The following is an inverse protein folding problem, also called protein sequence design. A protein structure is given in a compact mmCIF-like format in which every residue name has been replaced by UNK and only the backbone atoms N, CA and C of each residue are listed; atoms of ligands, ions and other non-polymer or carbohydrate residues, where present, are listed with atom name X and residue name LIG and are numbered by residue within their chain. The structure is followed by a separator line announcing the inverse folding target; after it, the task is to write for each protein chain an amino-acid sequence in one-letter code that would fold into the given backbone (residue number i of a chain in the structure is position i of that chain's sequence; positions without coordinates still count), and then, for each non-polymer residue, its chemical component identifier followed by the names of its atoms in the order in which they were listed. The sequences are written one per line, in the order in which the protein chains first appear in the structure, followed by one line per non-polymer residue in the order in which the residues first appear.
data_IF_598010091067
#
_entry.id   IF_598010091067
#
_cell.length_a   1.000
_cell.length_b   1.000
_cell.length_c   1.000
_cell.angle_alpha   90.00
_cell.angle_beta   90.00
_cell.angle_gamma   90.00
#
_symmetry.space_group_name_H-M   'P 1'
#
loop_
_entity.id
_entity.type
_entity.pdbx_description
1 polymer ?
#
# COMPACT_ATOMS: atom_id res chain seq x y z
N UNK A 1 19.74 -38.14 0.82
CA UNK A 1 18.68 -37.59 -0.53
C UNK A 1 17.17 -36.78 -0.33
N UNK A 2 16.54 -37.03 1.15
CA UNK A 2 14.61 -36.22 0.89
C UNK A 2 14.81 -34.96 1.32
N UNK A 3 16.01 -34.25 1.47
CA UNK A 3 15.77 -32.98 2.27
C UNK A 3 15.99 -31.90 0.89
N UNK A 4 16.72 -32.34 -0.18
CA UNK A 4 16.83 -31.21 -1.10
C UNK A 4 15.44 -31.02 -2.31
N UNK A 5 14.88 -32.85 -2.27
CA UNK A 5 13.92 -32.58 -3.25
C UNK A 5 12.73 -31.97 -2.65
N UNK A 6 12.62 -31.50 -1.15
CA UNK A 6 11.49 -31.20 -0.55
C UNK A 6 11.49 -29.71 -0.61
N UNK A 7 12.67 -29.22 -0.33
CA UNK A 7 13.54 -27.91 -0.39
C UNK A 7 12.77 -27.19 -2.05
N UNK A 8 13.34 -28.10 -2.97
CA UNK A 8 12.97 -27.35 -4.02
C UNK A 8 11.53 -27.75 -4.80
N UNK A 9 10.53 -28.79 -4.05
CA UNK A 9 9.35 -28.89 -4.59
C UNK A 9 8.41 -27.23 -3.52
N UNK A 10 8.97 -27.26 -2.27
CA UNK A 10 8.76 -26.24 -1.77
C UNK A 10 8.88 -24.95 -2.66
N UNK A 11 10.08 -24.66 -3.07
CA UNK A 11 10.19 -22.93 -3.79
C UNK A 11 9.95 -23.25 -4.69
N UNK A 12 9.79 -24.32 -5.95
CA UNK A 12 8.36 -24.61 -7.04
C UNK A 12 6.95 -24.19 -6.46
N UNK A 13 6.46 -24.78 -6.05
CA UNK A 13 5.04 -24.19 -5.44
C UNK A 13 5.38 -22.39 -5.01
N UNK A 14 6.25 -22.29 -4.18
CA UNK A 14 5.94 -21.19 -3.41
C UNK A 14 6.13 -20.11 -5.14
N UNK A 15 6.77 -20.49 -6.20
CA UNK A 15 6.99 -19.59 -7.10
C UNK A 15 6.20 -19.25 -8.37
N UNK A 16 5.25 -20.59 -8.14
CA UNK A 16 4.14 -20.88 -8.61
C UNK A 16 2.59 -20.14 -8.33
N UNK A 17 2.71 -20.07 -7.02
CA UNK A 17 1.62 -19.03 -6.27
C UNK A 17 1.92 -17.39 -6.36
N UNK A 18 3.01 -16.77 -7.16
CA UNK A 18 3.22 -15.51 -7.94
C UNK A 18 2.86 -15.57 -8.88
N UNK A 19 2.72 -16.42 -10.09
CA UNK A 19 2.15 -16.50 -11.14
C UNK A 19 0.70 -15.74 -11.30
N UNK A 20 0.48 -14.46 -11.77
CA UNK A 20 -0.74 -14.20 -12.14
C UNK A 20 -0.29 -12.44 -13.04
N UNK A 21 -1.72 -11.73 -13.00
CA UNK A 21 -1.75 -10.65 -13.73
C UNK A 21 -1.07 -9.26 -12.50
N UNK A 22 -0.27 -8.74 -13.11
CA UNK A 22 0.42 -7.60 -12.67
C UNK A 22 0.47 -6.39 -13.57
N UNK A 23 0.22 -5.22 -12.53
CA UNK A 23 0.01 -3.62 -13.10
C UNK A 23 1.63 -3.26 -12.98
N UNK A 24 1.64 -2.91 -14.14
CA UNK A 24 3.19 -2.07 -14.38
C UNK A 24 3.52 -0.88 -14.43
N UNK A 25 4.26 -0.02 -13.21
CA UNK A 25 4.58 1.58 -13.49
C UNK A 25 5.86 2.00 -13.65
N UNK A 26 6.10 3.04 -13.71
CA UNK A 26 7.37 3.43 -13.54
C UNK A 26 7.85 4.05 -12.19
N UNK A 27 8.83 3.96 -11.67
CA UNK A 27 9.29 4.55 -10.86
C UNK A 27 11.18 5.10 -11.16
N UNK A 28 10.98 6.65 -11.74
CA UNK A 28 12.20 7.00 -11.80
C UNK A 28 12.79 6.30 -13.12
N UNK A 29 13.92 5.69 -13.59
CA UNK A 29 13.87 4.41 -14.64
C UNK A 29 13.94 2.90 -14.22
N UNK A 30 13.30 2.76 -13.22
CA UNK A 30 13.06 1.28 -13.30
C UNK A 30 11.35 0.95 -13.37
N UNK A 31 10.98 -0.18 -13.60
CA UNK A 31 10.08 -0.41 -13.74
C UNK A 31 9.34 -1.88 -12.81
N UNK A 32 8.49 -1.20 -11.99
CA UNK A 32 7.58 -1.99 -11.10
C UNK A 32 5.96 -3.07 -11.20
N UNK A 33 5.98 -3.94 -10.78
CA UNK A 33 4.44 -4.91 -11.02
C UNK A 33 3.89 -4.73 -9.34
N UNK A 34 2.59 -4.51 -9.20
CA UNK A 34 1.79 -4.53 -8.58
C UNK A 34 0.79 -6.20 -9.21
N UNK A 35 0.32 -6.89 -7.76
CA UNK A 35 -0.73 -7.88 -8.05
C UNK A 35 -2.08 -7.03 -8.65
N UNK A 36 -2.66 -7.30 -9.45
CA UNK A 36 -3.70 -6.79 -10.20
C UNK A 36 -5.04 -6.79 -9.35
N UNK A 37 -5.15 -7.87 -8.13
CA UNK A 37 -5.92 -8.05 -7.61
C UNK A 37 -6.14 -7.02 -6.01
N UNK A 38 -4.60 -6.97 -5.94
CA UNK A 38 -4.41 -5.29 -5.02
C UNK A 38 -4.66 -4.57 -5.45
N UNK A 39 -5.03 -4.00 -6.84
CA UNK A 39 -5.56 -2.71 -7.51
C UNK A 39 -6.71 -2.51 -7.46
N UNK A 40 -7.23 -1.49 -7.19
CA UNK A 40 -8.68 -0.99 -7.14
C UNK A 40 -9.01 -0.03 -8.09
N UNK A 41 -8.40 0.88 -8.16
CA UNK A 41 -8.55 1.89 -9.32
C UNK A 41 -7.30 2.43 -9.69
N UNK A 42 -7.12 3.09 -10.37
CA UNK A 42 -5.92 4.16 -10.96
C UNK A 42 -6.66 5.81 -11.75
N UNK A 43 -6.38 6.78 -11.08
CA UNK A 43 -6.78 7.87 -10.83
C UNK A 43 -5.76 8.58 -11.41
N UNK A 44 -5.44 9.92 -12.18
CA UNK A 44 -4.77 11.09 -12.47
C UNK A 44 -4.23 11.55 -10.97
N UNK A 45 -3.63 12.51 -11.35
CA UNK A 45 -2.99 13.01 -9.57
C UNK A 45 -3.63 13.76 -9.77
N UNK A 46 -4.30 14.75 -8.58
CA UNK A 46 -5.24 15.12 -7.85
C UNK A 46 -4.35 16.00 -6.51
N UNK A 47 -5.30 17.11 -6.00
CA UNK A 47 -5.08 18.08 -5.26
C UNK A 47 -4.67 16.88 -3.69
N UNK A 48 -3.70 17.25 -3.17
CA UNK A 48 -3.62 16.02 -1.75
C UNK A 48 -3.45 16.91 -0.80
N UNK A 49 -4.61 16.74 0.24
CA UNK A 49 -4.72 17.96 1.07
C UNK A 49 -3.25 17.34 2.25
N UNK A 50 -2.03 18.41 2.77
CA UNK A 50 -1.08 17.85 3.66
C UNK A 50 -1.66 17.02 4.93
N UNK A 51 -1.15 16.39 5.81
CA UNK A 51 -1.98 16.02 7.25
C UNK A 51 -0.31 16.46 8.01
N UNK A 52 -0.28 17.12 8.85
CA UNK A 52 0.74 17.45 9.94
C UNK A 52 0.99 16.56 10.58
N UNK A 53 2.50 16.31 10.78
CA UNK A 53 3.06 15.53 11.88
C UNK A 53 3.06 13.93 10.80
N UNK A 54 3.24 13.63 9.51
CA UNK A 54 3.40 12.39 9.27
C UNK A 54 4.86 12.46 8.39
N UNK A 55 5.13 11.20 8.30
CA UNK A 55 6.47 10.84 7.86
C UNK A 55 6.46 11.79 6.05
N UNK A 56 8.07 11.64 6.03
CA UNK A 56 7.86 12.40 4.64
C UNK A 56 7.24 11.85 3.67
N UNK A 57 7.36 10.42 3.18
CA UNK A 57 6.59 9.69 2.16
C UNK A 57 5.05 9.86 1.94
N UNK A 58 4.31 10.43 2.94
CA UNK A 58 3.25 10.73 3.60
C UNK A 58 2.71 11.62 2.92
N UNK A 59 2.19 11.89 1.54
CA UNK A 59 1.84 13.17 0.81
C UNK A 59 0.38 14.15 1.91
N UNK A 60 -0.26 12.91 2.31
CA UNK A 60 -1.54 13.18 2.77
C UNK A 60 -3.20 12.76 2.33
N UNK A 61 -3.82 13.32 2.45
CA UNK A 61 -5.61 12.42 2.02
C UNK A 61 -6.05 13.38 0.68
N UNK A 62 -6.44 12.28 0.25
CA UNK A 62 -7.76 12.73 -1.06
C UNK A 62 -9.07 12.06 -0.39
N UNK A 63 -9.86 12.78 -1.43
CA UNK A 63 -11.00 12.22 -1.13
C UNK A 63 -11.77 12.16 -2.20
N UNK A 64 -11.81 10.43 -2.18
CA UNK A 64 -12.56 10.05 -3.48
C UNK A 64 -13.45 9.33 -3.39
N UNK A 65 -14.92 9.86 -4.17
CA UNK A 65 -15.98 9.47 -3.96
C UNK A 65 -16.21 9.54 -2.13
N UNK A 66 -16.10 10.49 -1.45
CA UNK A 66 -16.63 11.05 -0.51
C UNK A 66 -16.03 10.00 0.90
N UNK A 67 -15.11 9.04 0.71
CA UNK A 67 -14.25 8.62 1.48
C UNK A 67 -12.91 8.81 1.69
N UNK A 68 -12.22 9.74 2.59
CA UNK A 68 -10.47 10.25 2.82
C UNK A 68 -9.63 8.60 2.62
N UNK A 69 -9.23 8.81 1.75
CA UNK A 69 -7.90 7.96 1.65
C UNK A 69 -6.62 8.30 1.59
N UNK A 70 -5.87 7.91 2.37
CA UNK A 70 -4.55 8.11 2.37
C UNK A 70 -3.81 8.13 1.53
N UNK A 71 -2.36 9.30 1.05
CA UNK A 71 -1.63 9.25 -0.47
C UNK A 71 0.06 8.98 0.41
N UNK A 72 0.48 7.75 -0.02
CA UNK A 72 2.13 7.63 0.16
C UNK A 72 2.67 8.22 -1.70
N UNK A 73 3.88 8.73 -1.61
CA UNK A 73 4.50 8.88 -2.57
C UNK A 73 5.87 7.47 -2.84
N UNK A 74 5.69 6.50 -3.22
CA UNK A 74 6.49 5.68 -3.49
C UNK A 74 8.19 5.94 -3.81
N UNK A 75 8.24 6.96 -4.41
CA UNK A 75 9.90 7.16 -4.67
C UNK A 75 9.98 7.59 -2.58
N UNK A 76 9.50 8.78 -2.31
CA UNK A 76 10.05 8.82 -1.15
C UNK A 76 10.06 7.75 -0.05
N UNK A 77 9.41 6.70 -0.59
CA UNK A 77 9.16 5.76 0.70
C UNK A 77 10.17 4.59 0.35
N UNK A 78 10.79 4.66 -0.77
CA UNK A 78 12.15 3.93 -1.09
C UNK A 78 13.24 4.84 -1.19
N UNK A 79 13.62 6.20 -1.01
CA UNK A 79 14.71 7.08 -0.45
C UNK A 79 14.96 7.21 -1.61
N UNK A 80 13.97 7.67 -3.02
CA UNK A 80 14.58 8.11 -4.35
C UNK A 80 14.33 9.64 -4.22
N UNK A 81 15.09 10.49 -4.85
CA UNK A 81 15.08 11.54 -5.48
C UNK A 81 13.23 11.84 -5.74
N UNK A 82 12.70 13.00 -5.10
CA UNK A 82 11.28 13.01 -5.41
C UNK A 82 11.24 14.04 -6.76
N UNK A 83 10.44 14.00 -7.39
CA UNK A 83 10.21 14.86 -8.82
C UNK A 83 9.07 15.80 -8.77
N UNK A 84 8.83 16.80 -9.50
CA UNK A 84 7.62 17.19 -9.77
C UNK A 84 6.83 16.43 -10.70
N UNK A 85 5.33 16.63 -10.45
CA UNK A 85 4.74 15.94 -11.13
C UNK A 85 4.44 16.58 -12.32
N UNK A 86 4.20 14.97 -13.31
CA UNK A 86 4.12 15.14 -14.67
C UNK A 86 2.61 15.19 -15.23
N UNK A 87 2.04 14.98 -16.67
CA UNK A 87 0.23 14.79 -16.57
C UNK A 87 0.20 13.33 -16.69
N UNK A 88 1.47 12.67 -16.94
CA UNK A 88 1.83 11.17 -17.02
C UNK A 88 1.36 10.92 -15.35
N UNK A 89 1.79 11.25 -14.11
CA UNK A 89 2.01 11.48 -12.57
C UNK A 89 0.53 10.94 -12.59
N UNK A 90 0.43 10.06 -12.10
CA UNK A 90 -0.60 8.76 -11.29
C UNK A 90 -0.94 8.25 -10.32
N UNK A 91 -2.60 8.59 -9.57
CA UNK A 91 -2.54 7.43 -8.09
C UNK A 91 -2.88 6.15 -8.56
N UNK A 92 -2.36 4.96 -8.01
CA UNK A 92 -3.19 3.80 -7.86
C UNK A 92 -3.43 3.16 -6.76
N UNK A 93 -4.91 2.91 -6.81
CA UNK A 93 -5.34 2.90 -5.35
C UNK A 93 -5.58 1.59 -5.04
N UNK A 94 -4.80 1.55 -3.90
CA UNK A 94 -4.81 -0.34 -3.43
C UNK A 94 -4.93 -0.88 -2.53
N UNK A 95 -5.36 -1.87 -2.49
CA UNK A 95 -6.22 -2.68 -1.07
C UNK A 95 -5.23 -3.35 -0.49
N UNK A 96 -5.35 -3.33 0.52
CA UNK A 96 -4.71 -3.67 1.71
C UNK A 96 -4.86 -4.15 2.80
N UNK A 97 -4.44 -5.01 3.40
CA UNK A 97 -5.35 -6.08 4.43
C UNK A 97 -4.43 -6.50 5.99
N UNK A 98 -4.73 -5.63 7.04
CA UNK A 98 -4.31 -5.92 8.50
C UNK A 98 -5.54 -6.24 9.32
N UNK A 99 -4.87 -7.61 9.63
CA UNK A 99 -5.80 -7.89 11.02
C UNK A 99 -7.28 -8.21 10.22
N UNK A 100 -7.68 -8.41 9.71
CA UNK A 100 -9.01 -8.85 8.86
C UNK A 100 -9.74 -7.67 8.26
N UNK A 101 -9.26 -6.29 8.63
CA UNK A 101 -9.87 -5.31 7.81
C UNK A 101 -9.49 -4.79 6.48
N UNK A 102 -9.80 -4.02 5.72
CA UNK A 102 -9.26 -3.99 4.42
C UNK A 102 -9.15 -2.41 4.19
N UNK A 103 -8.22 -1.69 4.13
CA UNK A 103 -8.02 -0.12 3.52
C UNK A 103 -7.20 0.02 2.58
N UNK A 104 -8.01 1.25 2.13
CA UNK A 104 -7.47 2.02 0.48
C UNK A 104 -6.53 2.91 0.96
N UNK A 105 -5.59 2.43 -0.23
CA UNK A 105 -3.98 3.37 0.04
C UNK A 105 -3.95 3.76 -1.56
N UNK A 106 -3.48 5.16 -1.47
CA UNK A 106 -3.16 5.85 -2.86
C UNK A 106 -1.32 5.63 -2.77
N UNK A 107 -1.33 5.46 -3.81
CA UNK A 107 0.27 5.36 -4.20
C UNK A 107 0.77 6.23 -5.71
N UNK A 108 1.53 7.20 -5.31
CA UNK A 108 1.60 7.69 -6.43
C UNK A 108 3.05 7.44 -7.22
N UNK A 109 2.57 7.64 -8.17
CA UNK A 109 3.76 6.84 -9.00
C UNK A 109 4.14 7.83 -10.71
N UNK A 110 5.16 7.51 -10.93
CA UNK A 110 5.47 8.23 -12.58
C UNK A 110 4.74 7.98 -13.39
N UNK A 111 4.60 7.06 -13.66
CA UNK A 111 3.50 6.74 -14.59
C UNK A 111 2.88 5.16 -14.96
N UNK A 112 2.04 4.66 -14.84
CA UNK A 112 1.60 3.12 -15.20
C UNK A 112 1.48 2.81 -16.80
N UNK A 113 2.04 1.37 -16.90
CA UNK A 113 2.25 0.78 -18.63
C UNK A 113 1.25 0.02 -18.88
N UNK A 114 1.25 -0.78 -18.18
CA UNK A 114 0.58 -2.10 -18.74
C UNK A 114 0.15 -3.20 -17.52
N UNK A 115 -0.91 -4.24 -18.00
CA UNK A 115 -1.08 -5.22 -17.41
C UNK A 115 -0.72 -6.44 -18.13
N UNK A 116 0.46 -7.07 -17.10
CA UNK A 116 1.06 -8.21 -17.67
C UNK A 116 0.88 -9.09 -16.98
N UNK A 117 0.75 -10.68 -17.66
CA UNK A 117 0.66 -11.75 -17.40
C UNK A 117 2.06 -12.18 -17.06
N UNK A 118 2.14 -13.08 -16.03
CA UNK A 118 4.05 -13.24 -15.88
C UNK A 118 3.52 -14.55 -15.16
N UNK A 119 4.22 -16.02 -15.96
CA UNK A 119 4.18 -17.05 -15.33
C UNK A 119 5.48 -17.34 -14.64
N UNK A 120 4.96 -18.16 -13.88
CA UNK A 120 5.94 -18.64 -12.59
C UNK A 120 6.78 -18.77 -12.45
N UNK A 121 7.32 -19.27 -13.93
CA UNK A 121 9.14 -19.80 -14.78
C UNK A 121 9.69 -18.48 -14.92
N UNK A 122 9.34 -17.44 -14.93
CA UNK A 122 9.30 -16.31 -15.43
C UNK A 122 9.56 -15.29 -14.03
N UNK A 123 9.38 -15.85 -13.07
CA UNK A 123 9.57 -14.96 -11.87
C UNK A 123 10.49 -15.62 -10.66
N UNK A 124 11.84 -14.89 -10.42
CA UNK A 124 12.85 -15.36 -9.40
C UNK A 124 12.84 -14.39 -8.42
N UNK A 125 13.42 -15.02 -7.14
CA UNK A 125 13.25 -14.67 -6.08
C UNK A 125 14.54 -13.43 -6.25
N UNK A 126 14.04 -12.31 -5.10
CA UNK A 126 15.14 -11.46 -5.07
C UNK A 126 16.66 -11.93 -4.86
N UNK A 127 17.68 -11.14 -5.78
CA UNK A 127 18.93 -11.55 -5.24
C UNK A 127 19.09 -11.01 -3.45
N UNK A 128 20.62 -11.58 -3.01
CA UNK A 128 20.78 -10.84 -1.28
C UNK A 128 21.51 -10.22 -1.75
N UNK A 129 21.06 -8.66 -1.38
CA UNK A 129 22.55 -7.67 -2.10
C UNK A 129 22.73 -7.54 -0.61
N UNK A 130 23.52 -8.28 0.27
CA UNK A 130 23.83 -8.30 2.28
C UNK A 130 22.80 -8.28 2.73
N UNK A 131 23.12 -8.32 4.17
CA UNK A 131 22.48 -8.19 5.35
C UNK A 131 22.23 -6.75 5.74
N UNK A 132 22.69 -5.74 4.83
CA UNK A 132 21.96 -4.37 5.58
C UNK A 132 20.63 -3.70 4.36
N UNK A 133 20.44 -4.62 3.08
CA UNK A 133 18.88 -4.29 2.39
C UNK A 133 17.90 -5.04 2.38
N UNK A 134 16.93 -4.53 3.08
CA UNK A 134 16.17 -5.32 3.61
C UNK A 134 15.35 -5.34 1.85
N UNK A 135 14.66 -6.88 1.59
CA UNK A 135 13.77 -7.00 0.26
C UNK A 135 12.75 -7.74 1.00
N UNK A 136 12.22 -7.74 1.77
CA UNK A 136 11.06 -8.66 2.36
C UNK A 136 9.80 -7.83 1.69
N UNK A 137 9.77 -6.56 1.12
CA UNK A 137 8.76 -6.03 0.29
C UNK A 137 8.75 -6.44 -1.42
N UNK A 138 10.07 -7.26 -1.42
CA UNK A 138 9.35 -7.22 -3.22
C UNK A 138 9.30 -9.07 -2.94
N UNK A 139 8.11 -9.22 -3.74
CA UNK A 139 7.54 -10.59 -4.17
C UNK A 139 8.61 -11.34 -4.78
N UNK A 140 8.90 -10.87 -6.09
CA UNK A 140 10.01 -11.41 -7.32
C UNK A 140 10.42 -10.36 -8.09
N UNK A 141 11.55 -11.23 -9.00
CA UNK A 141 11.96 -10.19 -9.89
C UNK A 141 11.29 -11.38 -11.39
N UNK A 142 10.46 -10.21 -11.63
CA UNK A 142 9.56 -11.02 -13.42
C UNK A 142 10.71 -10.43 -14.58
N UNK A 143 10.85 -11.48 -14.93
CA UNK A 143 11.39 -11.45 -16.32
C UNK A 143 10.83 -11.45 -17.91
N UNK A 144 11.13 -10.60 -18.18
CA UNK A 144 10.10 -9.69 -19.69
C UNK A 144 11.07 -9.77 -20.53
N UNK A 145 11.42 -10.21 -21.80
CA UNK A 145 11.87 -10.72 -22.25
C UNK A 145 13.30 -9.76 -21.83
N UNK A 146 14.41 -8.82 -22.18
CA UNK A 146 15.85 -8.75 -21.69
C UNK A 146 15.09 -7.87 -20.44
N UNK A 147 14.77 -7.28 -20.06
CA UNK A 147 13.93 -6.36 -18.79
C UNK A 147 13.82 -7.45 -17.51
N UNK A 148 13.90 -6.55 -16.38
CA UNK A 148 13.27 -6.89 -15.01
C UNK A 148 12.52 -6.24 -14.59
N UNK A 149 11.32 -6.82 -14.09
CA UNK A 149 10.21 -5.92 -13.30
C UNK A 149 10.17 -6.16 -12.26
N UNK A 150 10.56 -5.10 -10.88
CA UNK A 150 10.83 -5.74 -9.81
C UNK A 150 8.76 -5.34 -8.96
N UNK A 151 8.46 -6.78 -8.76
CA UNK A 151 7.06 -7.40 -8.40
C UNK A 151 7.27 -6.59 -6.56
N UNK A 152 6.46 -5.93 -6.35
CA UNK A 152 6.26 -5.67 -4.71
C UNK A 152 5.05 -6.36 -4.21
N UNK A 153 5.57 -6.68 -2.85
CA UNK A 153 3.97 -6.59 -1.94
C UNK A 153 3.64 -5.31 -1.23
N UNK A 154 2.46 -5.64 -1.75
CA UNK A 154 1.97 -3.95 -1.42
C UNK A 154 1.77 -4.08 0.32
N UNK A 155 0.97 -5.12 0.48
CA UNK A 155 0.65 -5.00 1.81
C UNK A 155 2.26 -5.12 2.84
N UNK A 156 3.49 -5.28 2.11
CA UNK A 156 4.85 -5.67 3.32
C UNK A 156 5.42 -3.82 2.95
N UNK A 157 5.46 -3.43 1.80
CA UNK A 157 5.89 -2.07 1.42
C UNK A 157 4.84 -0.99 2.28
N UNK A 158 3.40 -1.10 2.41
CA UNK A 158 2.74 -0.71 3.38
C UNK A 158 2.36 -0.67 4.63
N UNK A 159 3.36 -2.02 5.13
CA UNK A 159 3.20 -2.55 6.38
C UNK A 159 4.19 -1.90 7.33
N UNK A 160 4.05 -1.67 8.69
CA UNK A 160 4.94 -0.91 9.22
C UNK A 160 4.80 0.92 9.55
N UNK A 161 4.25 1.18 8.74
CA UNK A 161 3.55 2.12 8.95
C UNK A 161 2.56 2.18 9.73
N UNK A 162 2.53 3.23 10.79
CA UNK A 162 0.78 3.20 11.43
C UNK A 162 -0.34 4.10 11.02
N UNK A 163 -0.54 3.46 9.59
CA UNK A 163 -1.59 3.61 8.58
C UNK A 163 -2.98 3.16 9.29
N UNK A 164 -3.06 2.66 10.20
CA UNK A 164 -4.11 1.68 10.72
C UNK A 164 -4.24 3.61 11.70
N UNK A 165 -3.35 3.72 12.30
CA UNK A 165 -4.17 4.98 13.09
C UNK A 165 -4.67 6.06 12.53
N UNK A 166 -4.43 6.15 11.14
CA UNK A 166 -4.79 7.52 10.32
C UNK A 166 -6.34 6.88 9.27
N UNK A 167 -6.16 5.41 8.80
CA UNK A 167 -7.72 5.07 8.08
C UNK A 167 -8.76 4.77 9.47
N UNK A 168 -8.66 4.71 10.53
CA UNK A 168 -9.54 4.01 11.43
C UNK A 168 -10.27 4.91 13.01
N UNK A 169 -10.70 5.74 12.00
CA UNK A 169 -11.36 6.38 12.90
C UNK A 169 -12.82 5.99 12.50
N UNK A 170 -13.12 4.55 13.58
CA UNK A 170 -14.64 3.97 14.11
C UNK A 170 -14.63 5.62 15.00
N UNK A 171 -15.63 6.37 14.61
CA UNK A 171 -16.31 6.79 15.32
C UNK A 171 -17.59 5.79 16.13
N UNK A 172 -16.52 5.30 17.16
CA UNK A 172 -17.41 5.01 17.93
C UNK A 172 -18.11 6.31 18.93
N UNK A 173 -19.36 6.37 18.56
CA UNK A 173 -20.34 7.28 19.04
C UNK A 173 -20.29 6.94 20.66
N UNK A 174 -19.42 7.38 21.47
CA UNK A 174 -19.81 7.41 22.90
C UNK A 174 -20.91 8.62 23.52
N UNK A 175 -22.21 8.11 23.04
CA UNK A 175 -23.54 8.84 23.68
C UNK A 175 -22.61 7.92 25.43
N UNK A 176 -22.71 9.24 25.80
CA UNK A 176 -22.59 9.69 27.78
C UNK A 176 -23.32 10.81 27.60
N UNK A 177 -24.17 10.62 27.71
CA UNK A 177 -25.00 11.05 29.10
C UNK A 177 -25.51 11.25 29.68
N UNK A 178 -26.45 12.00 29.80
CA UNK A 178 -27.08 11.39 31.03
C UNK A 178 -26.21 13.02 31.53
N UNK A 179 -26.83 14.31 31.74
CA UNK A 179 -26.98 15.08 32.75
C UNK A 179 -27.92 15.03 33.93
N UNK A 180 -27.26 14.54 35.31
CA UNK A 180 -28.57 14.34 36.09
C UNK A 180 -29.22 15.83 36.51
N UNK A 181 -30.78 16.08 36.25
CA UNK A 181 -31.65 16.72 36.62
C UNK A 181 -31.18 16.96 38.09
N UNK A 182 -30.81 17.93 38.71
CA UNK A 182 -30.79 18.53 39.94
C UNK A 182 -32.24 19.15 40.48
N UNK A 183 -33.16 18.17 40.70
CA UNK A 183 -34.37 18.94 41.56
C UNK A 183 -33.98 19.77 42.34
N UNK A 184 -33.64 20.81 42.51
CA UNK A 184 -33.62 21.96 43.42
C UNK A 184 -35.42 22.25 43.96
N UNK A 185 -35.91 21.72 44.76
CA UNK A 185 -36.79 21.83 45.53
C UNK A 185 -36.67 22.98 46.30
N UNK A 186 -36.94 24.18 46.09
CA UNK A 186 -37.02 25.58 46.80
C UNK A 186 -38.23 25.79 47.44
N UNK A 187 -38.36 25.03 49.18
CA UNK A 187 -39.55 25.53 49.77
C UNK A 187 -39.42 26.94 49.84
N UNK A 188 -39.92 27.61 49.99
CA UNK A 188 -40.34 28.84 50.35
C UNK A 188 -41.44 28.83 50.88
N UNK A 189 -41.35 28.50 52.86
CA UNK A 189 -42.05 28.97 53.58
C UNK A 189 -41.86 31.10 53.80
N UNK A 190 -43.63 31.46 53.92
CA UNK A 190 -43.69 32.44 54.39
C UNK A 190 -43.83 33.94 53.79
#
# INVERSE_FOLDING_TARGET
MSETTTRTQQLNKAIMEKEGKYLTFALANEEYGLEILKVREIIGYMEITAVPQTPAYVKGVINLRGQVIPVVDLRAKFGMETTNTTEETCIIVVETGQEGRSFSTGIVVDHVEEVLDIAGEDIEEAPQFGSAVNTDFILGMGKIGESVKILLDIDRVLAGDDFGSFGGGSVEASVQEEIPLTDDEEKSGK
#
